data_IF_580298548667
#
_entry.id   IF_580298548667
#
_cell.length_a   1.000
_cell.length_b   1.000
_cell.length_c   1.000
_cell.angle_alpha   90.00
_cell.angle_beta   90.00
_cell.angle_gamma   90.00
#
_symmetry.space_group_name_H-M   'P 1'
#
loop_
_entity.id
_entity.type
_entity.pdbx_description
1 polymer ?
#
# COMPACT_ATOMS: atom_id res chain seq x y z
N UNK A 1 -11.03 -4.10 -35.36
CA UNK A 1 -9.49 -4.54 -35.58
C UNK A 1 -8.63 -3.32 -35.30
N UNK A 2 -8.88 -2.06 -35.38
CA UNK A 2 -8.01 -0.93 -35.17
C UNK A 2 -7.40 -0.78 -34.06
N UNK A 3 -8.11 -1.37 -32.87
CA UNK A 3 -7.32 -1.84 -31.53
C UNK A 3 -6.97 -2.36 -30.80
N UNK A 4 -6.46 -3.69 -31.98
CA UNK A 4 -5.79 -4.91 -31.83
C UNK A 4 -4.12 -4.63 -32.26
N UNK A 5 -4.58 -3.79 -33.29
CA UNK A 5 -3.48 -3.46 -34.25
C UNK A 5 -2.67 -1.86 -33.46
N UNK A 6 -3.41 -1.38 -32.51
CA UNK A 6 -2.99 -0.34 -31.91
C UNK A 6 -1.57 -0.71 -30.82
N UNK A 7 -0.44 0.69 -30.44
CA UNK A 7 0.49 -0.06 -29.30
C UNK A 7 -0.17 -0.41 -28.13
N UNK A 8 0.78 -0.47 -27.01
CA UNK A 8 0.51 -0.50 -26.02
C UNK A 8 0.17 0.26 -25.02
N UNK A 9 0.18 1.67 -25.46
CA UNK A 9 0.06 2.47 -24.85
C UNK A 9 -1.05 3.08 -25.28
N UNK A 10 -1.53 3.11 -26.64
CA UNK A 10 -2.99 3.59 -27.38
C UNK A 10 -3.97 2.27 -26.44
N UNK A 11 -3.90 0.76 -26.70
CA UNK A 11 -4.30 0.18 -26.21
C UNK A 11 -4.66 0.67 -24.38
N UNK A 12 -3.80 0.89 -23.96
CA UNK A 12 -4.16 1.43 -22.75
C UNK A 12 -4.89 2.74 -22.44
N UNK A 13 -4.37 3.71 -22.93
CA UNK A 13 -5.53 5.05 -23.15
C UNK A 13 -6.71 4.67 -23.56
N UNK A 14 -7.11 4.13 -24.49
CA UNK A 14 -8.32 3.33 -25.05
C UNK A 14 -9.01 2.95 -23.88
N UNK A 15 -8.40 1.87 -22.96
CA UNK A 15 -9.23 1.13 -22.10
C UNK A 15 -9.36 1.84 -21.01
N UNK A 16 -8.68 2.56 -20.74
CA UNK A 16 -8.53 3.65 -19.24
C UNK A 16 -9.88 4.76 -19.71
N UNK A 17 -9.43 5.48 -21.40
CA UNK A 17 -10.66 5.99 -21.20
C UNK A 17 -12.06 6.12 -21.55
N UNK A 18 -12.58 4.57 -22.03
CA UNK A 18 -13.64 3.62 -21.93
C UNK A 18 -13.95 3.54 -20.62
N UNK A 19 -12.95 2.99 -19.67
CA UNK A 19 -13.04 2.68 -18.22
C UNK A 19 -13.73 3.61 -17.41
N UNK A 20 -12.73 4.62 -18.03
CA UNK A 20 -13.35 6.32 -17.31
C UNK A 20 -14.57 6.56 -17.33
N UNK A 21 -14.61 6.75 -18.66
CA UNK A 21 -16.54 7.22 -18.73
C UNK A 21 -17.38 6.30 -18.53
N UNK A 22 -17.29 5.05 -18.95
CA UNK A 22 -18.42 4.06 -17.58
C UNK A 22 -18.91 4.06 -16.69
N UNK A 23 -17.24 4.64 -15.78
CA UNK A 23 -17.32 5.00 -14.51
C UNK A 23 -17.99 6.14 -13.84
N UNK A 24 -17.72 7.10 -15.00
CA UNK A 24 -18.53 8.46 -14.61
C UNK A 24 -19.80 8.74 -14.92
N UNK A 25 -20.09 7.68 -16.28
CA UNK A 25 -21.94 7.57 -16.56
C UNK A 25 -22.51 7.02 -15.56
N UNK A 26 -21.94 5.73 -14.69
CA UNK A 26 -22.82 4.91 -13.76
C UNK A 26 -22.54 5.39 -12.62
N UNK A 27 -21.80 6.52 -12.12
CA UNK A 27 -22.31 7.81 -11.08
C UNK A 27 -23.13 8.40 -11.13
N UNK A 28 -22.67 9.03 -12.53
CA UNK A 28 -24.30 10.26 -12.23
C UNK A 28 -25.81 9.11 -12.70
N UNK A 29 -25.82 7.75 -13.27
CA UNK A 29 -26.86 6.98 -13.51
C UNK A 29 -27.23 7.24 -11.70
N UNK A 30 -25.81 6.35 -11.11
CA UNK A 30 -26.69 6.33 -9.41
C UNK A 30 -26.99 7.54 -8.90
N UNK A 31 -26.18 8.55 -8.96
CA UNK A 31 -26.61 10.00 -8.70
C UNK A 31 -28.49 10.16 -8.90
N UNK A 32 -29.11 10.27 -10.52
CA UNK A 32 -30.33 10.45 -10.73
C UNK A 32 -31.16 9.58 -10.18
N UNK A 33 -30.89 8.03 -9.98
CA UNK A 33 -31.68 7.16 -9.50
C UNK A 33 -32.15 7.72 -8.55
N UNK A 34 -31.09 7.86 -7.25
CA UNK A 34 -31.37 8.37 -5.80
C UNK A 34 -32.13 9.48 -5.72
N UNK A 35 -31.60 10.58 -6.73
CA UNK A 35 -32.78 11.85 -6.90
C UNK A 35 -34.23 11.76 -7.53
N UNK A 36 -34.46 10.87 -8.21
CA UNK A 36 -35.61 10.33 -8.23
C UNK A 36 -36.41 9.87 -6.94
N UNK A 37 -35.84 8.92 -6.49
CA UNK A 37 -36.48 8.40 -5.11
C UNK A 37 -36.55 9.08 -4.43
N UNK A 38 -35.89 9.90 -3.88
CA UNK A 38 -36.12 10.93 -2.72
C UNK A 38 -37.52 12.09 -3.66
N UNK A 39 -37.66 12.18 -4.44
CA UNK A 39 -39.01 12.80 -5.77
C UNK A 39 -39.55 12.09 -5.02
N UNK A 40 -39.83 10.60 -5.24
CA UNK A 40 -41.53 10.23 -5.23
C UNK A 40 -41.00 9.82 -3.62
N UNK A 41 -40.75 9.72 -2.81
CA UNK A 41 -40.47 10.09 -1.27
C UNK A 41 -41.20 11.47 -0.97
N UNK A 42 -41.01 12.25 -1.55
CA UNK A 42 -41.47 13.54 -1.54
C UNK A 42 -42.59 13.62 -1.66
N UNK A 43 -43.10 13.41 -2.91
CA UNK A 43 -44.37 13.45 -3.99
C UNK A 43 -45.23 12.43 -3.09
N UNK A 44 -45.51 11.68 -2.60
CA UNK A 44 -46.44 10.64 -2.17
C UNK A 44 -46.45 10.65 -0.51
N UNK A 45 -46.90 12.06 -0.20
CA UNK A 45 -47.31 11.54 1.46
C UNK A 45 -48.67 10.93 1.73
N UNK A 46 -48.85 9.82 0.65
CA UNK A 46 -49.98 8.82 1.45
C UNK A 46 -49.73 7.63 1.56
N UNK A 47 -48.20 7.73 1.51
CA UNK A 47 -47.89 6.59 2.70
C UNK A 47 -47.15 7.11 4.45
N UNK A 48 -47.59 8.07 4.99
CA UNK A 48 -47.45 9.07 5.40
C UNK A 48 -48.93 9.13 6.29
N UNK A 49 -49.54 8.47 6.67
CA UNK A 49 -50.97 8.55 6.91
C UNK A 49 -51.67 7.52 8.30
N UNK A 50 -51.11 7.67 9.61
CA UNK A 50 -51.84 6.30 10.18
C UNK A 50 -53.46 7.25 10.50
N UNK A 51 -54.68 6.98 11.25
CA UNK A 51 -54.49 5.73 12.22
C UNK A 51 -56.00 4.93 12.16
N UNK A 52 -56.15 4.68 13.19
CA UNK A 52 -56.53 4.45 14.74
C UNK A 52 -57.34 2.75 14.94
N UNK A 53 -56.71 2.22 16.11
CA UNK A 53 -57.74 1.08 16.85
C UNK A 53 -57.74 1.33 18.03
N UNK A 54 -58.76 2.21 18.57
CA UNK A 54 -59.68 1.97 19.90
C UNK A 54 -58.81 1.29 21.42
N UNK A 55 -58.71 1.46 22.14
CA UNK A 55 -59.11 1.37 23.57
C UNK A 55 -59.56 2.97 24.04
N UNK A 56 -60.73 2.33 24.81
CA UNK A 56 -61.82 3.68 25.22
C UNK A 56 -61.19 3.85 26.15
N UNK A 57 -61.26 4.98 27.23
CA UNK A 57 -61.54 5.47 28.35
C UNK A 57 -61.79 7.08 28.30
N UNK A 58 -63.21 7.42 28.89
CA UNK A 58 -63.90 9.06 29.09
C UNK A 58 -63.60 9.60 30.01
N UNK A 59 -63.65 10.57 29.62
CA UNK A 59 -63.62 11.75 30.60
C UNK A 59 -62.73 12.70 30.46
N UNK A 60 -63.04 14.00 30.26
CA UNK A 60 -63.06 15.42 31.23
C UNK A 60 -62.77 14.91 32.87
N UNK A 61 -62.03 15.94 33.59
CA UNK A 61 -61.79 17.34 32.95
C UNK A 61 -60.25 17.28 33.99
N UNK A 62 -60.05 18.76 33.71
CA UNK A 62 -59.20 20.08 35.24
C UNK A 62 -57.92 20.08 35.01
N UNK A 63 -57.42 21.33 34.77
CA UNK A 63 -56.31 22.04 35.45
C UNK A 63 -55.35 21.76 36.16
N UNK A 64 -54.11 22.62 36.39
CA UNK A 64 -53.17 22.32 37.80
C UNK A 64 -52.86 21.09 37.96
N UNK A 65 -51.70 20.06 38.05
CA UNK A 65 -50.60 21.57 38.73
C UNK A 65 -48.88 21.00 38.20
N UNK A 66 -47.80 21.43 38.75
CA UNK A 66 -46.85 20.81 38.41
C UNK A 66 -46.11 21.16 40.30
N UNK A 67 -45.20 19.99 40.80
CA UNK A 67 -43.44 20.32 40.74
C UNK A 67 -43.08 19.47 40.46
N UNK A 68 -41.74 20.08 39.80
CA UNK A 68 -40.41 19.02 39.50
C UNK A 68 -39.59 18.04 40.80
N UNK A 69 -38.01 17.79 40.67
CA UNK A 69 -37.62 17.65 39.70
C UNK A 69 -37.38 15.75 40.29
N UNK A 70 -36.33 14.73 39.16
CA UNK A 70 -35.09 15.10 38.52
C UNK A 70 -34.16 14.60 38.19
N UNK A 71 -33.35 14.34 36.96
CA UNK A 71 -32.16 13.63 36.53
C UNK A 71 -32.50 13.06 35.11
N UNK A 72 -31.37 13.27 34.57
CA UNK A 72 -30.69 12.21 33.37
C UNK A 72 -29.66 11.51 33.93
N UNK A 73 -28.96 10.64 32.72
CA UNK A 73 -29.30 9.74 31.98
C UNK A 73 -28.29 8.08 31.88
N UNK A 74 -28.61 7.76 30.98
CA UNK A 74 -27.31 6.53 30.43
C UNK A 74 -26.84 5.38 31.03
N UNK A 75 -27.11 4.30 30.12
CA UNK A 75 -25.96 3.12 30.00
C UNK A 75 -26.68 1.72 30.61
N UNK A 76 -25.91 0.07 29.91
CA UNK A 76 -25.93 -1.13 30.27
C UNK A 76 -26.90 -2.20 30.09
N UNK A 77 -27.80 -2.98 29.93
CA UNK A 77 -26.71 -4.13 29.45
C UNK A 77 -27.16 -5.28 29.19
N UNK A 78 -27.18 -5.75 27.87
CA UNK A 78 -27.60 -7.35 27.52
C UNK A 78 -28.64 -8.36 28.01
N UNK A 79 -29.10 -9.50 27.82
CA UNK A 79 -29.45 -10.17 26.41
C UNK A 79 -30.20 -11.14 26.75
N UNK A 80 -30.02 -11.88 25.43
CA UNK A 80 -31.51 -13.18 24.96
C UNK A 80 -31.09 -14.09 24.19
N UNK A 81 -30.52 -15.56 24.86
CA UNK A 81 -30.57 -16.42 23.72
C UNK A 81 -31.85 -17.51 23.56
N UNK A 82 -31.84 -18.06 22.69
CA UNK A 82 -32.78 -18.91 22.21
C UNK A 82 -32.47 -19.51 20.62
N UNK A 83 -32.59 -20.63 20.04
CA UNK A 83 -32.81 -21.66 20.65
C UNK A 83 -32.25 -23.49 20.19
N UNK A 84 -31.84 -22.99 19.13
CA UNK A 84 -31.34 -24.54 18.17
C UNK A 84 -32.26 -25.15 17.35
N UNK A 85 -31.71 -25.49 15.86
CA UNK A 85 -32.46 -26.58 15.03
C UNK A 85 -31.13 -26.58 13.68
N UNK A 86 -31.36 -27.97 13.26
CA UNK A 86 -30.14 -28.09 12.37
C UNK A 86 -29.73 -28.05 11.01
N UNK A 87 -28.25 -27.86 11.10
CA UNK A 87 -27.11 -28.18 9.70
C UNK A 87 -28.28 -28.04 8.77
N UNK A 88 -27.63 -27.14 7.56
CA UNK A 88 -26.46 -27.84 6.36
C UNK A 88 -26.52 -26.48 5.28
N UNK A 89 -25.67 -26.18 5.10
CA UNK A 89 -25.07 -25.37 3.93
C UNK A 89 -23.77 -24.52 4.57
N UNK A 90 -22.50 -24.21 4.11
CA UNK A 90 -21.57 -23.64 3.76
C UNK A 90 -21.56 -22.70 2.00
N UNK A 91 -21.05 -21.97 2.42
CA UNK A 91 -20.70 -20.79 3.07
C UNK A 91 -21.36 -19.32 2.52
N UNK A 92 -21.85 -18.27 3.74
CA UNK A 92 -22.48 -17.35 3.67
C UNK A 92 -21.73 -16.24 3.58
N UNK A 93 -22.19 -15.86 2.00
CA UNK A 93 -21.34 -14.81 1.38
C UNK A 93 -22.43 -13.35 1.92
N UNK A 94 -22.20 -13.03 2.91
CA UNK A 94 -22.63 -11.77 3.13
C UNK A 94 -21.24 -10.96 2.65
N UNK A 95 -21.81 -9.77 1.83
CA UNK A 95 -20.93 -8.83 0.94
C UNK A 95 -19.83 -8.47 1.95
N UNK A 96 -18.75 -8.63 1.98
CA UNK A 96 -17.23 -7.83 2.74
C UNK A 96 -17.49 -6.67 2.03
N UNK A 97 -18.53 -5.72 2.85
CA UNK A 97 -18.45 -4.23 3.43
C UNK A 97 -17.49 -3.60 3.09
N UNK A 98 -16.90 -2.31 2.46
CA UNK A 98 -15.86 -1.72 2.34
C UNK A 98 -15.05 -1.59 3.34
N UNK A 99 -15.35 -1.78 4.84
CA UNK A 99 -14.79 -2.00 6.20
C UNK A 99 -14.13 -3.70 6.35
N UNK A 100 -14.91 -4.42 5.78
CA UNK A 100 -14.67 -6.04 5.83
C UNK A 100 -13.14 -6.31 4.97
N UNK A 101 -13.49 -5.43 3.70
CA UNK A 101 -12.54 -5.52 2.96
C UNK A 101 -11.04 -4.43 3.29
N UNK A 102 -11.23 -3.49 4.11
CA UNK A 102 -10.36 -2.91 4.64
C UNK A 102 -9.33 -3.39 5.81
N UNK A 103 -10.19 -4.22 6.56
CA UNK A 103 -10.05 -5.15 7.86
C UNK A 103 -8.94 -6.20 7.01
N UNK A 104 -9.55 -6.93 5.85
CA UNK A 104 -8.53 -7.84 5.80
C UNK A 104 -7.99 -7.50 5.02
N UNK A 105 -7.35 -6.29 4.31
CA UNK A 105 -6.16 -5.99 3.55
C UNK A 105 -5.15 -5.58 4.96
N UNK A 106 -6.06 -4.93 6.22
CA UNK A 106 -4.97 -4.41 7.44
C UNK A 106 -4.22 -5.74 7.45
N UNK A 107 -5.13 -6.62 7.68
CA UNK A 107 -4.43 -8.19 8.38
C UNK A 107 -3.15 -9.04 7.20
N UNK A 108 -3.76 -8.49 5.93
CA UNK A 108 -2.92 -8.88 4.95
C UNK A 108 -1.45 -8.71 5.19
N UNK A 109 -1.31 -7.13 4.89
CA UNK A 109 -0.11 -6.25 5.08
C UNK A 109 -0.05 -6.78 6.63
N UNK A 110 -0.64 -6.25 7.45
CA UNK A 110 0.70 -7.22 8.85
C UNK A 110 0.92 -8.38 8.13
N UNK A 111 0.10 -9.17 8.44
CA UNK A 111 0.91 -10.66 7.94
C UNK A 111 1.85 -10.50 6.67
N UNK A 112 2.38 -9.67 6.23
CA UNK A 112 3.51 -9.28 5.14
C UNK A 112 4.53 -8.77 5.49
N UNK A 113 4.25 -8.00 6.43
CA UNK A 113 5.33 -6.91 7.30
C UNK A 113 5.90 -8.14 8.30
N UNK A 114 5.00 -8.91 9.06
CA UNK A 114 5.38 -9.98 9.88
C UNK A 114 6.25 -10.83 9.20
N UNK A 115 6.25 -11.35 7.75
CA UNK A 115 6.38 -12.48 7.09
C UNK A 115 7.53 -11.78 6.24
N UNK A 116 8.34 -10.49 6.43
CA UNK A 116 9.13 -10.11 5.60
C UNK A 116 10.18 -11.23 5.34
N UNK A 117 10.72 -11.83 3.80
CA UNK A 117 10.67 -13.01 3.05
C UNK A 117 12.15 -13.82 3.18
N UNK A 118 12.48 -13.38 4.60
CA UNK A 118 13.80 -14.09 4.56
C UNK A 118 13.89 -15.45 4.80
N UNK A 119 13.27 -15.71 5.31
CA UNK A 119 13.10 -17.70 5.21
C UNK A 119 13.20 -18.02 4.33
N UNK A 120 12.33 -18.35 3.51
CA UNK A 120 12.51 -18.46 1.99
C UNK A 120 13.27 -18.57 1.09
N UNK A 121 13.94 -17.44 1.41
CA UNK A 121 15.60 -17.30 0.34
C UNK A 121 16.21 -18.27 0.80
N UNK A 122 17.03 -18.57 2.04
CA UNK A 122 17.65 -19.42 2.79
C UNK A 122 17.41 -20.48 2.48
N UNK A 123 16.19 -21.05 2.38
CA UNK A 123 16.04 -22.40 2.68
C UNK A 123 15.81 -22.90 1.19
N UNK A 124 15.26 -22.21 0.25
CA UNK A 124 15.40 -22.13 -1.15
C UNK A 124 16.70 -22.80 -2.10
N UNK A 125 17.86 -21.82 -1.29
CA UNK A 125 19.49 -21.78 -1.56
C UNK A 125 19.76 -23.28 -1.54
N UNK A 126 19.15 -24.41 -0.52
CA UNK A 126 19.92 -25.97 -0.54
C UNK A 126 19.18 -26.73 -1.07
N UNK A 127 18.46 -26.41 -1.83
CA UNK A 127 17.60 -27.53 -2.46
C UNK A 127 17.18 -27.79 -3.71
N UNK A 128 17.92 -26.72 -4.53
CA UNK A 128 18.04 -26.46 -5.80
C UNK A 128 19.28 -27.06 -6.37
N UNK A 129 19.77 -28.42 -6.56
CA UNK A 129 20.85 -28.85 -7.31
C UNK A 129 20.03 -28.69 -9.03
N UNK A 130 19.69 -28.14 -9.78
CA UNK A 130 19.08 -27.90 -11.15
C UNK A 130 19.21 -26.31 -11.76
N UNK A 131 19.99 -26.26 -12.91
CA UNK A 131 20.14 -24.78 -13.78
C UNK A 131 20.46 -23.30 -13.01
N UNK A 132 21.96 -23.40 -12.66
CA UNK A 132 22.60 -22.21 -12.58
C UNK A 132 21.82 -21.20 -12.00
N UNK A 133 20.93 -21.20 -10.93
CA UNK A 133 20.99 -19.63 -10.10
C UNK A 133 21.99 -18.89 -10.17
N UNK A 134 22.43 -17.58 -10.89
CA UNK A 134 23.46 -16.76 -10.44
C UNK A 134 22.96 -16.09 -9.44
N UNK A 135 23.85 -15.89 -8.48
CA UNK A 135 23.07 -14.99 -7.62
C UNK A 135 23.67 -13.83 -7.67
N UNK A 136 23.30 -12.89 -7.48
CA UNK A 136 23.85 -11.08 -7.36
C UNK A 136 24.05 -11.02 -6.08
N UNK A 137 25.15 -9.74 -5.65
CA UNK A 137 25.37 -9.08 -4.63
C UNK A 137 24.44 -7.87 -3.94
N UNK A 138 23.27 -7.88 -3.56
CA UNK A 138 22.25 -6.53 -3.38
C UNK A 138 23.28 -5.49 -1.95
N UNK A 139 23.90 -4.68 -2.39
CA UNK A 139 24.20 -4.04 -1.09
C UNK A 139 23.41 -2.40 -0.93
N UNK A 140 23.01 -2.47 0.12
CA UNK A 140 21.50 -1.23 0.60
C UNK A 140 22.62 -0.54 1.43
N UNK A 141 23.04 1.03 1.15
CA UNK A 141 24.15 1.56 1.81
C UNK A 141 23.11 2.86 2.22
N UNK A 142 22.35 2.54 3.47
CA UNK A 142 22.13 4.40 3.91
C UNK A 142 22.50 5.61 5.05
N UNK A 143 22.23 6.38 4.43
CA UNK A 143 23.10 7.99 4.67
C UNK A 143 22.21 8.50 4.80
N UNK A 144 22.60 9.41 6.25
CA UNK A 144 21.54 11.09 7.08
C UNK A 144 23.00 11.67 6.62
N UNK A 145 22.39 12.85 5.69
CA UNK A 145 23.61 13.92 5.88
C UNK A 145 23.15 15.46 6.27
N UNK A 146 24.10 16.03 6.71
CA UNK A 146 24.29 16.86 7.36
C UNK A 146 23.28 18.55 6.70
N UNK A 147 22.53 19.06 7.11
CA UNK A 147 21.80 19.94 6.21
C UNK A 147 22.45 20.69 5.31
N UNK A 148 23.47 21.22 6.60
CA UNK A 148 24.98 21.87 5.78
C UNK A 148 25.99 21.44 4.49
N UNK A 149 25.56 20.54 4.41
CA UNK A 149 26.77 19.99 3.66
C UNK A 149 26.19 19.07 2.53
N UNK A 150 24.52 19.09 2.55
CA UNK A 150 23.90 18.80 1.43
C UNK A 150 23.71 18.36 -0.42
N UNK A 151 24.56 20.12 -0.56
CA UNK A 151 24.87 20.23 -2.03
C UNK A 151 26.12 19.50 -2.01
N UNK A 152 27.00 19.48 -1.01
CA UNK A 152 28.54 18.88 -1.57
C UNK A 152 28.57 17.30 -1.68
N UNK A 153 27.86 16.89 -0.92
CA UNK A 153 27.08 15.47 -0.73
C UNK A 153 26.10 14.78 -1.90
N UNK A 154 25.33 15.89 -2.57
CA UNK A 154 24.62 15.30 -3.25
C UNK A 154 25.30 15.50 -4.78
N UNK A 155 26.33 16.36 -4.89
CA UNK A 155 27.28 16.59 -5.80
C UNK A 155 27.93 15.40 -6.21
N UNK A 156 28.87 15.17 -5.02
CA UNK A 156 29.66 13.77 -4.90
C UNK A 156 28.93 12.65 -5.28
N UNK A 157 27.87 12.52 -4.61
CA UNK A 157 26.91 10.58 -5.24
C UNK A 157 26.78 11.01 -6.38
N UNK A 158 26.25 12.19 -6.62
CA UNK A 158 26.24 12.03 -8.72
C UNK A 158 27.19 11.75 -9.04
N UNK A 159 28.40 12.01 -8.56
CA UNK A 159 29.95 11.85 -9.45
C UNK A 159 30.35 10.53 -9.43
N UNK A 160 30.13 9.58 -8.15
CA UNK A 160 29.94 7.95 -7.45
C UNK A 160 29.30 7.37 -8.13
N UNK A 161 27.86 7.65 -8.48
CA UNK A 161 26.85 6.85 -9.34
C UNK A 161 27.42 7.18 -11.12
N UNK A 162 27.94 8.05 -11.47
CA UNK A 162 28.56 8.08 -13.09
C UNK A 162 30.06 7.26 -12.99
N UNK A 163 30.56 7.03 -11.87
CA UNK A 163 31.85 6.36 -12.31
C UNK A 163 30.92 4.65 -11.75
N UNK A 164 30.32 4.46 -11.05
CA UNK A 164 29.86 3.08 -10.36
C UNK A 164 29.27 3.25 -11.56
N UNK A 165 29.10 2.73 -12.31
CA UNK A 165 27.76 2.47 -13.75
C UNK A 165 28.40 2.60 -14.84
N UNK A 166 29.67 2.76 -15.03
CA UNK A 166 30.59 2.07 -15.65
C UNK A 166 31.56 0.98 -15.30
N UNK A 167 31.60 0.70 -14.29
CA UNK A 167 32.43 -0.58 -13.71
C UNK A 167 31.46 -1.81 -14.66
N UNK A 168 32.36 -2.53 -14.83
CA UNK A 168 31.77 -3.62 -15.50
C UNK A 168 30.86 -5.07 -14.94
N UNK A 169 31.82 -4.58 -13.71
CA UNK A 169 31.36 -5.74 -12.70
C UNK A 169 30.16 -5.48 -11.75
N UNK A 170 29.39 -4.26 -11.82
CA UNK A 170 28.19 -3.09 -11.19
C UNK A 170 27.27 -3.25 -12.32
N UNK A 171 26.10 -4.40 -12.00
CA UNK A 171 24.87 -4.39 -12.94
C UNK A 171 24.45 -3.22 -13.06
N UNK A 172 23.64 -2.51 -12.20
CA UNK A 172 23.05 -1.60 -11.95
C UNK A 172 23.38 -0.61 -10.19
N UNK A 173 23.08 0.38 -10.11
CA UNK A 173 23.40 1.50 -8.84
C UNK A 173 22.24 2.45 -9.49
N UNK A 174 21.71 2.88 -8.28
CA UNK A 174 20.84 3.92 -7.91
C UNK A 174 20.87 4.22 -6.69
N UNK A 175 20.63 5.71 -6.62
CA UNK A 175 20.28 6.59 -4.81
C UNK A 175 18.54 6.92 -4.92
N UNK A 176 18.51 6.87 -4.05
CA UNK A 176 16.80 7.03 -3.68
C UNK A 176 17.24 8.10 -2.35
N UNK A 177 16.19 9.47 -2.72
CA UNK A 177 16.51 10.54 -1.16
C UNK A 177 15.12 10.41 -0.71
N UNK A 178 14.90 10.14 0.84
CA UNK A 178 14.40 9.87 1.52
C UNK A 178 13.09 10.99 1.87
N UNK A 179 11.67 11.44 2.22
CA UNK A 179 10.99 12.50 2.36
C UNK A 179 11.57 13.42 3.29
N UNK A 180 12.10 13.10 4.61
CA UNK A 180 13.05 13.88 5.26
C UNK A 180 13.96 14.85 4.67
N UNK A 181 14.24 14.46 3.07
CA UNK A 181 15.45 16.10 2.53
C UNK A 181 16.72 15.74 2.80
N UNK A 182 17.07 15.07 3.97
CA UNK A 182 18.79 14.40 4.27
C UNK A 182 19.06 13.04 4.56
N UNK A 183 18.08 12.08 4.13
CA UNK A 183 18.42 10.94 4.04
C UNK A 183 18.63 10.24 2.74
N UNK A 184 19.39 9.43 2.64
CA UNK A 184 19.56 8.67 0.93
C UNK A 184 20.12 7.30 1.19
N UNK A 185 19.56 6.51 0.61
CA UNK A 185 19.58 5.29 0.30
C UNK A 185 20.58 5.04 -1.32
N UNK A 186 21.73 4.36 -1.40
CA UNK A 186 21.94 3.70 -2.29
C UNK A 186 22.12 2.21 -2.47
N UNK A 187 21.40 1.99 -3.66
CA UNK A 187 21.59 -0.04 -4.07
C UNK A 187 22.49 -0.11 -5.07
N UNK A 188 23.22 -1.00 -5.07
CA UNK A 188 24.28 -1.52 -5.62
C UNK A 188 23.74 -3.35 -5.70
N UNK A 189 24.10 -2.95 -7.26
CA UNK A 189 24.01 -4.64 -7.28
C UNK A 189 25.21 -5.32 -7.89
N UNK A 190 25.77 -5.96 -7.68
CA UNK A 190 27.48 -6.94 -7.54
C UNK A 190 27.55 -7.96 -8.05
N UNK A 191 28.24 -8.76 -9.39
CA UNK A 191 28.06 -9.66 -8.99
C UNK A 191 28.72 -10.86 -8.52
N UNK A 192 29.69 -10.53 -7.26
CA UNK A 192 29.83 -11.23 -6.50
C UNK A 192 30.60 -10.08 -5.63
N UNK A 193 30.77 -10.75 -4.04
CA UNK A 193 31.43 -10.13 -2.53
C UNK A 193 32.20 -9.78 -2.96
N UNK A 194 33.25 -10.41 -3.75
CA UNK A 194 34.70 -9.93 -3.61
C UNK A 194 34.94 -8.63 -4.74
N UNK A 195 33.94 -8.47 -5.74
CA UNK A 195 33.99 -7.71 -6.65
C UNK A 195 33.54 -5.74 -5.74
N UNK A 196 32.37 -6.11 -5.11
CA UNK A 196 31.66 -5.34 -4.14
C UNK A 196 33.19 -4.80 -3.17
N UNK A 197 33.91 -6.04 -2.45
CA UNK A 197 35.23 -5.69 -1.64
C UNK A 197 36.41 -5.13 -2.40
N UNK A 198 36.82 -5.50 -3.79
CA UNK A 198 37.53 -4.80 -4.79
C UNK A 198 36.97 -3.00 -5.06
N UNK A 199 35.51 -3.13 -5.00
CA UNK A 199 34.93 -1.96 -5.70
C UNK A 199 35.51 -0.34 -3.88
N UNK A 200 35.41 -1.48 -2.73
CA UNK A 200 35.15 -0.43 -1.76
C UNK A 200 37.21 0.11 -1.59
N UNK A 201 37.59 -1.03 -2.28
CA UNK A 201 39.53 -0.21 -2.06
C UNK A 201 39.68 0.57 -3.38
N UNK A 202 38.87 0.82 -4.23
CA UNK A 202 39.11 2.14 -5.32
C UNK A 202 38.99 3.18 -5.31
N UNK A 203 40.42 4.15 -5.88
CA UNK A 203 40.27 5.51 -5.75
C UNK A 203 38.51 6.18 -5.95
N UNK A 204 37.83 5.87 -6.48
CA UNK A 204 36.12 5.87 -6.73
C UNK A 204 35.45 6.28 -5.51
N UNK A 205 35.64 5.05 -4.93
CA UNK A 205 34.57 4.65 -3.38
C UNK A 205 35.56 5.23 -2.46
N UNK A 206 36.83 5.07 -2.30
CA UNK A 206 37.44 6.06 -1.26
C UNK A 206 37.14 7.52 -1.46
N UNK A 207 37.28 8.17 -2.37
CA UNK A 207 36.92 9.25 -2.61
C UNK A 207 35.89 10.12 -1.99
N UNK A 208 34.59 8.98 -2.11
CA UNK A 208 33.28 9.24 -1.88
C UNK A 208 33.05 8.60 -0.37
N UNK A 209 34.21 7.89 0.32
CA UNK A 209 33.78 7.62 1.65
C UNK A 209 34.52 8.85 2.44
N UNK A 210 35.56 9.71 2.04
CA UNK A 210 35.93 10.77 2.47
C UNK A 210 34.65 11.87 2.33
N UNK A 211 34.22 11.85 1.54
CA UNK A 211 32.96 12.96 1.64
C UNK A 211 31.56 12.29 2.50
N UNK A 212 31.82 11.04 2.70
CA UNK A 212 30.50 10.11 3.58
C UNK A 212 31.18 10.84 5.02
N UNK A 213 32.08 10.98 5.44
CA UNK A 213 33.06 11.01 7.00
C UNK A 213 33.03 12.31 6.86
N UNK A 214 32.99 13.24 6.30
CA UNK A 214 33.12 14.71 6.88
C UNK A 214 31.29 15.18 6.75
N UNK A 215 30.90 14.86 5.82
CA UNK A 215 28.83 15.31 5.67
C UNK A 215 28.11 14.16 5.98
N UNK A 216 27.81 13.53 6.63
CA UNK A 216 27.23 12.22 7.10
C UNK A 216 26.86 12.88 8.66
N UNK A 217 25.30 13.10 9.51
CA UNK A 217 25.44 13.03 10.71
C UNK A 217 25.62 11.95 11.41
N UNK A 218 25.46 10.77 11.14
CA UNK A 218 25.62 9.56 11.76
C UNK A 218 26.29 8.87 11.12
N UNK A 219 26.75 7.07 11.49
CA UNK A 219 27.63 6.37 10.73
C UNK A 219 26.00 6.08 9.90
N UNK A 220 27.09 5.46 8.67
CA UNK A 220 26.28 4.36 7.32
C UNK A 220 25.51 3.24 7.56
N UNK A 221 24.40 3.47 7.36
CA UNK A 221 23.58 1.65 7.89
C UNK A 221 23.68 1.13 6.28
N UNK A 222 25.10 -0.26 6.42
CA UNK A 222 25.42 -0.84 5.15
C UNK A 222 24.88 -2.06 5.50
N UNK A 223 23.32 -2.84 4.25
CA UNK A 223 23.05 -4.37 4.33
C UNK A 223 23.39 -4.92 3.56
N UNK A 224 23.44 -5.58 3.20
CA UNK A 224 23.93 -6.99 1.92
C UNK A 224 22.71 -8.23 2.05
N UNK A 225 22.58 -8.64 0.83
CA UNK A 225 21.84 -9.36 0.62
C UNK A 225 21.88 -10.13 -0.60
N UNK A 226 22.00 -11.67 -0.95
CA UNK A 226 21.91 -12.23 -2.45
C UNK A 226 20.94 -12.39 -2.86
N UNK A 227 20.27 -11.90 -4.23
CA UNK A 227 19.09 -12.26 -4.76
C UNK A 227 19.64 -12.65 -6.09
N UNK A 228 18.56 -13.68 -6.39
CA UNK A 228 18.61 -14.82 -7.50
C UNK A 228 18.73 -13.63 -9.00
N UNK A 229 19.69 -13.77 -9.31
CA UNK A 229 19.83 -13.01 -10.65
C UNK A 229 19.76 -13.80 -12.09
N UNK A 230 19.22 -13.07 -13.15
CA UNK A 230 19.35 -14.35 -14.71
C UNK A 230 20.27 -13.34 -15.65
N UNK A 231 21.32 -14.25 -15.70
CA UNK A 231 22.49 -13.09 -16.71
C UNK A 231 21.98 -13.73 -18.28
N UNK A 232 21.22 -12.73 -18.90
CA UNK A 232 20.52 -12.43 -20.13
C UNK A 232 22.19 -12.60 -21.27
N UNK A 233 22.73 -13.46 -21.34
CA UNK A 233 24.01 -13.30 -22.74
C UNK A 233 23.40 -12.47 -23.66
N UNK A 234 23.62 -11.29 -24.58
CA UNK A 234 23.51 -10.82 -25.34
C UNK A 234 24.73 -11.12 -26.25
N UNK A 235 24.27 -12.41 -26.70
CA UNK A 235 25.27 -12.78 -27.92
C UNK A 235 25.12 -11.64 -29.04
N UNK A 236 26.59 -10.63 -29.71
CA UNK A 236 26.73 -9.67 -30.49
C UNK A 236 26.66 -11.20 -31.75
N UNK A 237 25.76 -10.95 -32.60
CA UNK A 237 26.29 -11.75 -33.91
C UNK A 237 27.29 -10.79 -34.84
#
# INVERSE_FOLDING_TARGET
QVYESGSNVDQFVTRFLLKETANQTQSLLSSVESAVDAIDEQTNPARSAAPPALLCKSGMDAWYDSPMPSYLPTNRMVPREHGKSFQTGSPDTKAEGLEGQINRLAELIGRLEDKTLWFDLHQRLSDSESTACTYLLLVRDEMTVSHKHLGEFCSSLKQYLKSVAGERDCFHVTAVKLPDGVTFIVYEFWETEEDWKRHLQSATCKGFQHVKVDTLSQPEAVSTVAVPGRRVAVTQG
#
